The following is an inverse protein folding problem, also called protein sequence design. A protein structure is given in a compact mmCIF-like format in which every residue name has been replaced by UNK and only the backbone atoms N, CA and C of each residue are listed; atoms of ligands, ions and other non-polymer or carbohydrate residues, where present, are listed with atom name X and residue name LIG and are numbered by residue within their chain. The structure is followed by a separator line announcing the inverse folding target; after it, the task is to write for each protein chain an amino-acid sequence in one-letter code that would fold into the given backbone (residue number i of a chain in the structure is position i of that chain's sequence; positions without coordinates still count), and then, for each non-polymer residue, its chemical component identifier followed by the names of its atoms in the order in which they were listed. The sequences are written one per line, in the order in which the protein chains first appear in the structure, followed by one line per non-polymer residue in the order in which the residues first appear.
data_IF_140330118677
#
_entry.id   IF_140330118677
#
_cell.length_a   1.000
_cell.length_b   1.000
_cell.length_c   1.000
_cell.angle_alpha   90.00
_cell.angle_beta   90.00
_cell.angle_gamma   90.00
#
_symmetry.space_group_name_H-M   'P 1'
#
loop_
_entity.id
_entity.type
_entity.pdbx_description
1 polymer ?
#
# COMPACT_ATOMS: atom_id res chain seq x y z
N UNK A 1 -16.04 25.74 3.52
CA UNK A 1 -14.59 25.26 1.99
C UNK A 1 -14.09 23.99 2.89
N UNK A 2 -14.78 23.20 2.36
CA UNK A 2 -14.14 21.74 2.29
C UNK A 2 -12.78 21.49 1.91
N UNK A 3 -11.31 21.69 2.17
CA UNK A 3 -10.33 21.34 1.62
C UNK A 3 -9.77 20.19 1.52
N UNK A 4 -10.57 19.38 0.23
CA UNK A 4 -9.58 18.83 0.26
C UNK A 4 -8.25 17.99 0.29
N UNK A 5 -8.02 18.36 1.11
CA UNK A 5 -6.43 17.90 1.29
C UNK A 5 -5.86 16.38 1.33
N UNK A 6 -6.07 16.50 -0.04
CA UNK A 6 -5.64 15.32 -0.52
C UNK A 6 -3.82 14.93 -0.40
N UNK A 7 -3.26 14.60 0.85
CA UNK A 7 -2.46 14.38 1.21
C UNK A 7 -1.54 13.06 0.56
N UNK A 8 -0.39 13.78 -0.04
CA UNK A 8 0.37 13.22 -0.99
C UNK A 8 0.81 11.63 -0.25
N UNK A 9 0.76 10.87 -0.89
CA UNK A 9 1.15 9.35 -0.47
C UNK A 9 2.37 8.97 -1.55
N UNK A 10 3.12 8.48 -1.04
CA UNK A 10 4.34 7.70 -2.03
C UNK A 10 4.36 6.38 -1.34
N UNK A 11 4.59 5.45 -2.10
CA UNK A 11 4.97 4.07 -1.76
C UNK A 11 6.13 3.62 -2.44
N UNK A 12 7.25 3.00 -1.46
CA UNK A 12 8.43 2.40 -1.79
C UNK A 12 8.17 0.86 -1.91
N UNK A 13 8.54 0.58 -2.99
CA UNK A 13 7.97 -1.28 -3.06
C UNK A 13 9.63 -1.69 -2.29
N UNK A 14 8.78 -2.67 -1.72
CA UNK A 14 9.82 -3.43 -1.25
C UNK A 14 10.39 -4.91 -1.62
N UNK A 15 9.07 -5.45 -2.34
CA UNK A 15 9.53 -6.37 -3.55
C UNK A 15 7.68 -6.69 -3.89
N UNK A 16 7.34 -7.71 -4.53
CA UNK A 16 6.85 -8.38 -5.70
C UNK A 16 6.69 -9.58 -6.23
N UNK A 17 6.01 -11.02 -6.02
CA UNK A 17 5.58 -11.83 -6.92
C UNK A 17 4.38 -12.21 -7.67
N UNK A 18 4.71 -13.26 -8.77
CA UNK A 18 3.27 -13.62 -9.04
C UNK A 18 3.52 -15.34 -8.75
N UNK A 19 2.08 -15.60 -8.93
CA UNK A 19 1.98 -17.48 -8.84
C UNK A 19 2.74 -18.01 -9.21
N UNK A 20 3.12 -19.22 -9.84
CA UNK A 20 3.16 -19.92 -10.80
C UNK A 20 1.77 -20.33 -11.83
N UNK A 21 0.47 -20.06 -11.04
CA UNK A 21 -0.82 -20.61 -11.67
C UNK A 21 -1.09 -19.27 -12.38
N UNK A 22 -0.41 -18.14 -12.51
CA UNK A 22 -0.53 -16.79 -12.90
C UNK A 22 -1.79 -15.73 -12.63
N UNK A 23 -2.19 -16.45 -11.25
CA UNK A 23 -3.80 -15.82 -11.26
C UNK A 23 -3.57 -15.19 -9.99
N UNK A 24 -2.62 -15.00 -9.19
CA UNK A 24 -2.26 -14.42 -7.84
C UNK A 24 -0.86 -13.87 -7.95
N UNK A 25 -1.27 -12.61 -7.32
CA UNK A 25 0.14 -11.47 -7.38
C UNK A 25 0.05 -10.63 -5.87
N UNK A 26 1.04 -10.53 -5.37
CA UNK A 26 1.19 -9.48 -4.22
C UNK A 26 2.54 -8.63 -4.53
N UNK A 27 2.20 -7.24 -3.79
CA UNK A 27 3.17 -6.54 -3.91
C UNK A 27 3.17 -5.96 -2.24
N UNK A 28 4.11 -5.43 -1.74
CA UNK A 28 4.57 -5.29 -0.53
C UNK A 28 5.79 -3.84 -0.51
N UNK A 29 5.45 -3.52 0.57
CA UNK A 29 6.95 -2.53 1.10
C UNK A 29 6.22 -1.01 2.16
N UNK A 30 7.18 -0.01 2.32
CA UNK A 30 6.85 1.06 2.60
C UNK A 30 5.86 1.87 2.07
N UNK A 31 5.07 2.99 2.75
CA UNK A 31 4.70 3.91 2.71
C UNK A 31 5.11 5.18 3.37
N UNK A 32 4.40 6.28 2.63
CA UNK A 32 4.87 7.10 3.73
C UNK A 32 3.38 8.18 3.02
N UNK A 33 2.69 9.31 4.12
CA UNK A 33 1.67 9.70 3.97
C UNK A 33 1.59 11.36 4.72
N UNK A 34 1.80 12.37 3.52
CA UNK A 34 1.81 13.99 4.24
C UNK A 34 0.35 14.28 4.60
N UNK A 35 0.03 14.95 5.87
CA UNK A 35 -0.67 15.03 6.35
C UNK A 35 -0.41 16.54 6.89
N UNK A 36 -0.24 18.00 6.34
CA UNK A 36 -0.12 19.59 6.79
C UNK A 36 1.42 19.17 6.85
N UNK A 37 1.88 19.07 8.07
CA UNK A 37 3.29 18.97 8.14
C UNK A 37 3.18 17.71 9.20
N UNK A 38 2.72 17.06 9.49
CA UNK A 38 3.04 15.78 9.38
C UNK A 38 3.34 14.56 8.59
N UNK A 39 4.76 13.74 8.38
CA UNK A 39 4.56 12.77 7.60
C UNK A 39 3.75 10.96 8.46
N UNK A 40 3.53 10.74 7.66
CA UNK A 40 3.23 8.93 8.32
C UNK A 40 3.66 8.31 7.75
N UNK A 41 4.38 7.77 8.62
CA UNK A 41 4.95 5.88 8.09
C UNK A 41 4.13 4.79 8.09
N UNK A 42 4.61 3.66 7.18
CA UNK A 42 4.33 2.27 7.55
C UNK A 42 4.57 1.91 6.28
N UNK A 43 3.70 0.52 6.56
CA UNK A 43 3.99 -0.71 5.81
C UNK A 43 2.59 -1.00 4.95
N UNK A 44 2.70 -1.47 3.26
CA UNK A 44 1.25 -1.92 2.88
C UNK A 44 1.91 -3.16 2.21
N UNK A 45 0.46 -3.53 1.94
CA UNK A 45 0.37 -4.93 1.02
C UNK A 45 -0.69 -4.93 0.33
N UNK A 46 -0.67 -5.46 -0.87
CA UNK A 46 -1.59 -5.41 -1.81
C UNK A 46 -1.54 -6.76 -2.92
N UNK A 47 -3.06 -7.60 -2.54
CA UNK A 47 -3.02 -8.71 -3.07
C UNK A 47 -3.43 -8.81 -4.06
N UNK A 48 -3.39 -9.05 -5.28
CA UNK A 48 -4.43 -8.69 -6.30
C UNK A 48 -4.70 -10.23 -6.68
N UNK A 49 -5.61 -10.75 -7.37
CA UNK A 49 -6.02 -11.93 -7.85
C UNK A 49 -7.24 -11.56 -8.96
N UNK A 50 -6.94 -12.50 -10.22
CA UNK A 50 -7.22 -12.60 -11.46
C UNK A 50 -8.60 -13.36 -11.48
N UNK A 51 -9.95 -12.93 -11.58
CA UNK A 51 -10.88 -14.17 -11.85
C UNK A 51 -11.29 -14.43 -13.20
N UNK A 52 -11.95 -15.87 -13.37
CA UNK A 52 -12.35 -16.75 -14.62
C UNK A 52 -12.24 -16.03 -15.78
N UNK A 53 -12.42 -14.57 -15.85
CA UNK A 53 -12.09 -13.99 -17.22
C UNK A 53 -10.52 -13.15 -17.49
N UNK A 54 -9.97 -13.25 -16.82
CA UNK A 54 -8.41 -13.05 -16.10
C UNK A 54 -8.39 -11.36 -16.00
N UNK A 55 -9.50 -10.92 -14.96
CA UNK A 55 -9.53 -9.75 -15.13
C UNK A 55 -8.68 -9.65 -13.48
N UNK A 56 -7.73 -8.92 -13.35
CA UNK A 56 -7.12 -8.65 -11.67
C UNK A 56 -8.31 -7.43 -11.37
N UNK A 57 -8.48 -7.98 -10.23
CA UNK A 57 -8.88 -7.57 -9.22
C UNK A 57 -8.04 -7.43 -7.84
N UNK A 58 -8.67 -6.07 -6.86
CA UNK A 58 -7.75 -6.23 -5.62
C UNK A 58 -8.55 -6.99 -4.72
N UNK A 59 -7.63 -8.13 -4.13
CA UNK A 59 -8.66 -8.97 -3.17
C UNK A 59 -8.24 -8.77 -1.83
N UNK A 60 -6.96 -7.66 -1.61
CA UNK A 60 -6.85 -7.41 -0.26
C UNK A 60 -5.59 -6.07 -0.47
N UNK A 61 -5.83 -5.03 0.28
CA UNK A 61 -5.67 -3.66 0.48
C UNK A 61 -4.94 -3.64 2.27
N UNK A 62 -3.86 -3.74 2.39
CA UNK A 62 -3.41 -3.60 3.99
C UNK A 62 -2.02 -2.11 4.33
N UNK A 63 -2.31 -1.29 5.26
CA UNK A 63 -1.99 -0.41 5.46
C UNK A 63 -2.18 -0.69 7.25
N UNK A 64 -0.54 -0.60 7.51
CA UNK A 64 0.25 -0.83 8.72
C UNK A 64 0.95 0.84 8.99
N UNK A 65 0.49 1.44 9.69
CA UNK A 65 0.88 2.49 10.31
C UNK A 65 2.33 2.29 11.41
N UNK A 66 3.32 2.65 11.11
CA UNK A 66 4.33 2.63 12.22
C UNK A 66 4.38 3.04 13.70
N UNK A 67 4.95 2.52 14.48
CA UNK A 67 4.92 3.13 15.62
C UNK A 67 5.54 4.31 15.44
N UNK A 68 5.28 5.56 16.20
CA UNK A 68 6.61 6.53 16.38
C UNK A 68 7.75 6.30 16.66
N UNK A 69 8.77 6.49 15.83
CA UNK A 69 9.88 6.51 16.16
C UNK A 69 10.41 6.43 17.92
N UNK A 70 10.42 5.75 18.66
CA UNK A 70 10.86 6.01 19.83
C UNK A 70 11.69 7.09 20.10
N UNK A 71 11.49 7.98 20.88
CA UNK A 71 12.43 9.48 20.97
C UNK A 71 13.96 8.76 21.95
N UNK A 72 14.81 9.17 21.43
CA UNK A 72 16.57 8.60 22.08
C UNK A 72 16.76 9.13 23.88
#
# INVERSE_FOLDING_TARGET
MLTSEHGKVTFEPGGSKMSTSSDLSYSYGNYSKEHGDVVEHGIYLMIWRADMNGDWKLALNLQKKSPPAAKP
#
